data_IF_371541022628
#
_entry.id   IF_371541022628
#
_cell.length_a   1.000
_cell.length_b   1.000
_cell.length_c   1.000
_cell.angle_alpha   90.00
_cell.angle_beta   90.00
_cell.angle_gamma   90.00
#
_symmetry.space_group_name_H-M   'P 1'
#
loop_
_entity.id
_entity.type
_entity.pdbx_description
1 polymer ?
#
# COMPACT_ATOMS: atom_id res chain seq x y z
N UNK A 1 -64.21 -3.91 12.14
CA UNK A 1 -62.43 -3.78 11.76
C UNK A 1 -61.50 -4.56 11.90
N UNK A 2 -61.11 -4.50 10.64
CA UNK A 2 -59.72 -5.21 10.25
C UNK A 2 -58.66 -4.42 10.33
N UNK A 3 -57.63 -5.21 11.27
CA UNK A 3 -55.96 -4.91 11.82
C UNK A 3 -55.39 -4.95 10.40
N UNK A 4 -54.91 -3.93 9.68
CA UNK A 4 -53.78 -4.51 8.90
C UNK A 4 -52.17 -4.60 10.05
N UNK A 5 -51.96 -5.63 9.79
CA UNK A 5 -50.29 -5.79 9.81
C UNK A 5 -49.32 -5.37 8.97
N UNK A 6 -48.80 -3.82 9.26
CA UNK A 6 -48.10 -3.62 8.33
C UNK A 6 -46.33 -4.05 8.91
N UNK A 7 -46.24 -5.31 7.72
CA UNK A 7 -44.72 -5.96 7.29
C UNK A 7 -43.78 -4.85 7.14
N UNK A 8 -42.86 -4.45 8.57
CA UNK A 8 -41.79 -3.59 8.32
C UNK A 8 -40.47 -4.66 7.14
N UNK A 9 -40.61 -4.46 6.22
CA UNK A 9 -39.70 -4.98 5.70
C UNK A 9 -38.30 -4.46 6.10
N UNK A 10 -37.73 -5.22 6.54
CA UNK A 10 -36.07 -4.86 7.13
C UNK A 10 -35.18 -4.77 6.28
N UNK A 11 -34.88 -3.63 5.70
CA UNK A 11 -33.92 -3.74 4.32
C UNK A 11 -33.02 -3.90 5.02
N UNK A 12 -32.00 -4.97 4.49
CA UNK A 12 -30.50 -5.33 4.84
C UNK A 12 -29.64 -4.19 4.05
N UNK A 13 -29.06 -3.35 4.91
CA UNK A 13 -27.93 -2.55 4.52
C UNK A 13 -26.94 -3.16 4.61
N UNK A 14 -26.68 -3.82 3.47
CA UNK A 14 -25.23 -4.34 3.02
C UNK A 14 -24.20 -2.98 3.52
N UNK A 15 -23.28 -3.42 4.50
CA UNK A 15 -22.48 -2.58 4.85
C UNK A 15 -21.93 -1.87 3.63
N UNK A 16 -22.12 -0.66 3.27
CA UNK A 16 -21.66 0.37 2.13
C UNK A 16 -19.94 0.31 2.51
N UNK A 17 -18.63 -0.26 1.81
CA UNK A 17 -17.84 -0.70 1.75
C UNK A 17 -17.34 0.19 1.43
N UNK A 18 -17.20 1.54 2.37
CA UNK A 18 -16.67 3.07 1.99
C UNK A 18 -15.17 2.83 1.19
N UNK A 19 -15.30 3.65 0.26
CA UNK A 19 -13.56 3.34 -0.48
C UNK A 19 -12.63 4.36 0.54
N UNK A 20 -11.68 3.95 0.59
CA UNK A 20 -10.52 4.30 1.58
C UNK A 20 -9.60 5.62 0.63
N UNK A 21 -9.31 4.53 -0.68
CA UNK A 21 -8.93 5.36 -1.32
C UNK A 21 -9.81 5.92 -2.34
N UNK A 22 -9.70 6.95 -2.95
CA UNK A 22 -10.32 7.30 -4.40
C UNK A 22 -9.31 7.73 -5.39
N UNK A 23 -9.06 6.73 -6.68
CA UNK A 23 -7.81 7.74 -7.47
C UNK A 23 -9.16 7.86 -8.65
N UNK A 24 -9.67 9.21 -9.47
CA UNK A 24 -10.66 9.82 -10.20
C UNK A 24 -9.32 10.42 -11.23
N UNK A 25 -9.12 9.82 -12.52
CA UNK A 25 -8.56 10.26 -13.73
C UNK A 25 -6.81 11.38 -13.76
N UNK A 26 -6.80 10.30 -12.86
CA UNK A 26 -5.29 10.73 -12.16
C UNK A 26 -4.58 11.05 -13.51
N UNK A 27 -3.86 12.07 -13.93
CA UNK A 27 -2.66 12.30 -15.07
C UNK A 27 -1.63 12.07 -14.26
N UNK A 28 -0.35 12.18 -15.21
CA UNK A 28 1.43 12.66 -14.64
C UNK A 28 1.77 13.24 -15.96
N UNK A 29 2.41 14.24 -15.91
CA UNK A 29 3.20 14.77 -17.04
C UNK A 29 4.44 15.41 -16.42
N UNK A 30 5.64 14.81 -17.18
CA UNK A 30 6.62 15.51 -16.80
C UNK A 30 6.72 16.36 -18.14
N UNK A 31 7.44 17.34 -17.43
CA UNK A 31 8.02 18.00 -18.65
C UNK A 31 9.42 19.10 -18.31
N UNK A 32 10.13 18.77 -18.95
CA UNK A 32 12.02 19.28 -19.56
C UNK A 32 11.65 20.22 -20.35
N UNK A 33 12.89 20.53 -20.51
CA UNK A 33 13.06 21.95 -21.92
C UNK A 33 12.92 21.36 -23.16
N UNK A 34 13.26 20.00 -23.37
CA UNK A 34 12.58 19.56 -24.85
C UNK A 34 12.24 18.28 -24.89
N UNK A 35 11.57 17.61 -23.55
CA UNK A 35 11.01 15.74 -23.69
C UNK A 35 9.87 16.18 -22.72
N UNK A 36 9.02 15.85 -23.46
CA UNK A 36 7.05 15.84 -22.27
C UNK A 36 6.63 14.11 -22.08
N UNK A 37 7.03 13.83 -20.94
CA UNK A 37 6.25 12.21 -20.83
C UNK A 37 5.34 12.27 -20.14
N UNK A 38 4.25 11.69 -20.79
CA UNK A 38 3.26 11.37 -19.94
C UNK A 38 3.26 10.00 -19.30
N UNK A 39 3.33 10.07 -17.67
CA UNK A 39 3.60 8.62 -17.12
C UNK A 39 2.36 8.20 -16.62
N UNK A 40 0.97 8.97 -16.21
CA UNK A 40 -0.07 8.31 -16.29
C UNK A 40 -1.04 9.74 -17.14
N UNK A 41 -1.64 8.54 -17.85
CA UNK A 41 -3.06 9.11 -18.81
C UNK A 41 -4.31 9.13 -18.34
N UNK A 42 -4.75 8.90 -17.16
CA UNK A 42 -5.67 9.07 -16.97
C UNK A 42 -6.28 8.20 -15.65
N UNK A 43 -5.71 7.37 -14.57
CA UNK A 43 -5.32 6.19 -13.59
C UNK A 43 -6.79 6.53 -13.17
N UNK A 44 -7.64 5.30 -13.04
CA UNK A 44 -8.73 5.50 -12.25
C UNK A 44 -9.00 4.04 -11.75
N UNK A 45 -9.29 4.32 -10.02
CA UNK A 45 -9.73 2.70 -9.30
C UNK A 45 -9.94 3.42 -7.88
N UNK A 46 -10.59 2.67 -6.58
CA UNK A 46 -10.72 2.76 -5.56
C UNK A 46 -9.75 1.75 -4.87
N UNK A 47 -9.86 2.06 -3.57
CA UNK A 47 -9.23 0.95 -2.58
C UNK A 47 -10.51 0.81 -1.36
N UNK A 48 -11.07 -0.35 -0.81
CA UNK A 48 -12.07 -0.36 0.22
C UNK A 48 -10.70 -0.07 1.30
N UNK A 49 -11.48 0.01 2.47
CA UNK A 49 -10.85 -0.32 3.98
C UNK A 49 -10.48 -1.86 3.76
N UNK A 50 -9.82 -2.10 4.79
CA UNK A 50 -9.11 -3.41 4.75
C UNK A 50 -8.34 -4.30 3.16
N UNK A 51 -8.83 -3.67 2.47
CA UNK A 51 -7.96 -4.29 1.23
C UNK A 51 -7.00 -4.78 1.13
N UNK A 52 -6.46 -5.64 0.53
CA UNK A 52 -5.09 -6.13 0.22
C UNK A 52 -5.05 -5.65 -1.21
N UNK A 53 -4.56 -5.31 -2.26
CA UNK A 53 -4.13 -4.77 -3.25
C UNK A 53 -3.10 -4.69 -3.53
N UNK A 54 -2.67 -5.02 -4.80
CA UNK A 54 -1.43 -5.43 -5.71
C UNK A 54 -1.57 -4.65 -6.98
N UNK A 55 -0.51 -3.76 -7.60
CA UNK A 55 -0.55 -2.57 -8.60
C UNK A 55 0.71 -3.60 -9.13
N UNK A 56 0.59 -4.57 -10.41
CA UNK A 56 1.54 -4.41 -11.41
C UNK A 56 1.56 -4.28 -12.89
N UNK A 57 2.67 -4.57 -13.50
CA UNK A 57 2.90 -3.82 -14.77
C UNK A 57 4.53 -3.80 -15.21
N UNK A 58 4.76 -3.53 -16.53
CA UNK A 58 6.25 -3.69 -17.34
C UNK A 58 6.70 -2.35 -16.71
N UNK A 59 8.01 -2.46 -16.26
CA UNK A 59 8.77 -1.13 -16.02
C UNK A 59 8.51 0.25 -17.19
N UNK A 60 8.72 1.22 -16.00
CA UNK A 60 8.07 2.44 -17.47
C UNK A 60 7.04 2.66 -17.36
N UNK A 61 5.97 1.67 -16.77
CA UNK A 61 4.22 1.84 -17.32
C UNK A 61 3.43 3.18 -15.96
N UNK A 62 4.36 3.30 -15.18
CA UNK A 62 4.22 4.54 -14.37
C UNK A 62 3.63 4.01 -12.54
N UNK A 63 3.56 2.94 -12.35
CA UNK A 63 3.73 2.08 -10.78
C UNK A 63 4.22 3.29 -9.77
N UNK A 64 5.72 3.37 -10.12
CA UNK A 64 6.39 4.33 -9.02
C UNK A 64 5.99 5.67 -9.23
N UNK A 65 5.43 6.43 -10.16
CA UNK A 65 4.90 7.62 -9.97
C UNK A 65 3.73 7.67 -9.32
N UNK A 66 2.81 6.95 -9.93
CA UNK A 66 1.43 6.24 -9.18
C UNK A 66 1.28 6.09 -7.79
N UNK A 67 2.59 5.13 -7.18
CA UNK A 67 2.72 4.73 -6.01
C UNK A 67 3.23 6.51 -5.07
N UNK A 68 3.60 7.38 -5.40
CA UNK A 68 4.50 8.54 -5.18
C UNK A 68 3.64 9.89 -5.23
N UNK A 69 2.36 9.82 -6.17
CA UNK A 69 1.45 10.77 -6.06
C UNK A 69 0.03 10.01 -4.81
N UNK A 70 -0.08 8.75 -4.70
CA UNK A 70 -0.34 8.44 -3.43
C UNK A 70 0.00 8.56 -2.35
N UNK A 71 1.16 8.28 -2.53
CA UNK A 71 2.33 8.38 -0.98
C UNK A 71 2.80 10.36 -0.60
N UNK A 72 1.83 11.41 -1.36
CA UNK A 72 2.13 12.73 -1.73
C UNK A 72 3.28 13.23 -1.40
N UNK A 73 4.11 12.20 -2.01
CA UNK A 73 5.54 12.40 -2.03
C UNK A 73 5.99 13.41 -3.59
N UNK A 74 4.52 13.09 -4.72
CA UNK A 74 4.48 14.17 -5.99
C UNK A 74 3.37 14.34 -6.07
N UNK A 75 2.89 15.24 -7.08
CA UNK A 75 1.46 15.54 -7.83
C UNK A 75 0.94 15.54 -8.86
N UNK A 76 -0.29 15.13 -8.75
CA UNK A 76 -1.04 14.74 -10.44
C UNK A 76 -0.88 16.07 -10.89
N UNK A 77 -0.71 15.81 -11.69
CA UNK A 77 -0.80 16.90 -13.23
C UNK A 77 -2.16 17.32 -12.90
N UNK A 78 -3.22 16.15 -13.38
CA UNK A 78 -4.90 16.41 -13.47
C UNK A 78 -5.29 15.21 -12.65
N UNK A 79 -6.85 15.86 -12.39
CA UNK A 79 -7.69 14.62 -11.71
C UNK A 79 -7.97 14.99 -10.32
N UNK A 80 -8.10 14.00 -9.50
CA UNK A 80 -8.82 14.03 -7.80
C UNK A 80 -8.25 12.53 -7.29
N UNK A 81 -7.51 13.10 -6.08
CA UNK A 81 -7.03 11.65 -5.13
C UNK A 81 -7.71 12.56 -4.12
N UNK A 82 -8.05 11.20 -3.01
CA UNK A 82 -8.75 11.21 -1.85
C UNK A 82 -8.66 10.33 -1.01
N UNK A 83 -7.86 10.26 0.11
CA UNK A 83 -8.01 9.17 1.41
C UNK A 83 -9.04 9.42 2.42
N UNK A 84 -9.75 8.81 2.95
CA UNK A 84 -10.86 8.90 3.78
C UNK A 84 -11.41 10.10 3.15
N UNK A 85 -12.53 10.15 2.35
CA UNK A 85 -12.91 11.10 2.19
C UNK A 85 -12.41 12.41 1.58
N UNK A 86 -11.36 13.04 1.99
CA UNK A 86 -10.31 14.28 2.04
C UNK A 86 -9.37 14.14 0.95
N UNK A 87 -9.93 14.95 0.26
CA UNK A 87 -9.19 15.52 -1.14
C UNK A 87 -7.66 16.23 -0.58
N UNK A 88 -6.59 15.21 -1.08
CA UNK A 88 -5.33 15.75 -0.94
C UNK A 88 -5.02 16.85 -2.01
N UNK A 89 -5.25 17.06 -2.76
CA UNK A 89 -4.81 18.15 -3.72
C UNK A 89 -5.41 19.58 -3.15
N UNK A 90 -6.50 19.56 -2.35
CA UNK A 90 -6.75 20.75 -1.22
C UNK A 90 -5.84 20.61 -0.34
N UNK A 91 -5.19 20.27 0.34
CA UNK A 91 -4.07 20.13 1.46
C UNK A 91 -2.83 21.48 1.15
N UNK A 92 -3.07 22.22 2.46
CA UNK A 92 -1.98 23.16 2.17
C UNK A 92 -0.60 22.66 2.47
N UNK A 93 0.85 22.89 2.03
CA UNK A 93 1.77 22.45 2.10
C UNK A 93 2.55 21.95 3.64
N UNK A 94 2.27 22.35 4.46
CA UNK A 94 2.38 22.19 6.10
C UNK A 94 1.76 21.13 6.26
N UNK A 95 0.17 20.82 6.13
CA UNK A 95 -0.61 20.07 6.46
C UNK A 95 -0.69 18.79 5.64
N UNK A 96 -0.50 18.50 4.19
CA UNK A 96 0.58 17.51 3.33
C UNK A 96 1.65 16.63 4.46
N UNK A 97 2.33 17.29 5.21
CA UNK A 97 3.20 16.37 5.97
C UNK A 97 2.79 16.32 6.92
N UNK A 98 1.66 16.53 7.68
CA UNK A 98 1.38 16.21 9.05
C UNK A 98 0.26 14.83 8.55
N UNK A 99 -0.54 14.87 7.54
CA UNK A 99 -1.28 14.39 6.76
C UNK A 99 -0.39 13.19 6.59
N UNK A 100 0.74 12.83 5.96
CA UNK A 100 1.42 11.79 5.62
C UNK A 100 1.93 11.07 6.58
N UNK A 101 2.39 11.65 7.73
CA UNK A 101 2.63 11.05 9.19
C UNK A 101 1.76 10.19 9.40
N UNK A 102 0.49 10.74 9.94
CA UNK A 102 -0.79 10.45 10.42
C UNK A 102 -1.95 9.32 9.72
N UNK A 103 -1.66 9.24 8.20
CA UNK A 103 -2.57 8.67 7.54
C UNK A 103 -1.88 7.64 6.39
N UNK A 104 -0.84 7.77 6.23
CA UNK A 104 0.01 6.76 5.55
C UNK A 104 1.08 5.96 6.01
N UNK A 105 1.85 4.98 6.04
CA UNK A 105 2.89 4.50 6.51
C UNK A 105 3.09 4.00 4.71
N UNK A 106 4.57 4.01 4.83
CA UNK A 106 5.45 3.81 3.51
C UNK A 106 6.51 2.76 3.85
N UNK A 107 6.83 1.63 3.19
CA UNK A 107 7.89 0.48 2.96
C UNK A 107 8.48 0.39 1.63
N UNK A 108 9.66 1.11 1.22
CA UNK A 108 10.30 0.97 0.15
C UNK A 108 11.10 -0.08 0.14
N UNK A 109 11.74 -0.26 -1.13
CA UNK A 109 12.06 -1.38 -1.62
C UNK A 109 13.99 -1.30 -1.18
N UNK A 110 14.86 -0.03 -0.81
CA UNK A 110 16.25 0.07 0.09
C UNK A 110 15.75 0.39 1.06
N UNK A 111 15.13 -0.05 2.45
CA UNK A 111 14.72 -0.11 3.10
C UNK A 111 14.34 1.87 3.74
N UNK A 112 15.11 2.21 3.63
CA UNK A 112 15.34 3.65 3.21
C UNK A 112 15.34 3.68 5.36
N UNK A 113 16.28 2.95 6.04
CA UNK A 113 16.97 2.99 7.37
C UNK A 113 17.99 4.32 7.37
N UNK A 114 17.72 4.66 8.69
CA UNK A 114 18.71 5.78 8.84
C UNK A 114 19.94 5.28 9.42
N UNK A 115 21.06 5.03 9.57
CA UNK A 115 22.00 4.26 10.15
C UNK A 115 22.82 5.00 11.55
N UNK A 116 22.69 6.13 11.62
CA UNK A 116 22.76 6.57 12.64
C UNK A 116 22.03 6.99 14.06
N UNK A 117 20.67 5.87 13.89
CA UNK A 117 19.80 5.17 14.62
C UNK A 117 20.04 3.93 15.00
N UNK A 118 19.63 3.63 16.01
CA UNK A 118 19.93 2.52 16.16
C UNK A 118 18.11 1.79 15.62
N UNK A 119 17.65 0.43 15.47
CA UNK A 119 16.44 0.20 14.77
C UNK A 119 15.15 1.13 15.84
N UNK A 120 15.02 1.22 17.28
CA UNK A 120 14.27 1.68 17.73
C UNK A 120 13.99 2.56 17.91
N UNK A 121 15.12 3.96 17.44
CA UNK A 121 14.59 4.85 17.29
C UNK A 121 14.13 5.12 16.06
N UNK A 122 14.44 4.57 14.87
CA UNK A 122 14.16 4.32 13.21
C UNK A 122 12.57 3.91 13.26
N UNK A 123 12.09 3.01 14.52
CA UNK A 123 10.99 2.97 14.09
C UNK A 123 10.01 4.04 14.63
N UNK A 124 10.49 4.77 15.78
CA UNK A 124 9.80 5.62 16.84
C UNK A 124 9.71 7.01 15.78
N UNK A 125 10.61 7.16 14.67
CA UNK A 125 10.81 8.27 14.34
C UNK A 125 9.17 9.28 13.52
N UNK A 126 8.58 8.50 12.96
CA UNK A 126 6.97 9.10 12.47
C UNK A 126 6.66 9.35 14.05
N UNK A 127 6.42 8.95 15.12
CA UNK A 127 5.74 9.64 16.15
C UNK A 127 6.73 10.26 17.17
N UNK A 128 8.14 10.54 16.97
CA UNK A 128 8.82 11.84 17.78
C UNK A 128 8.38 12.81 16.63
N UNK A 129 8.17 12.63 14.90
CA UNK A 129 7.91 14.02 14.37
C UNK A 129 6.67 14.46 14.26
N UNK A 130 5.85 13.65 15.61
CA UNK A 130 4.10 14.05 15.64
C UNK A 130 4.10 14.41 17.02
N UNK A 131 5.12 14.47 17.89
CA UNK A 131 5.30 14.58 19.19
C UNK A 131 4.24 14.06 19.84
N UNK A 132 4.16 13.07 19.88
CA UNK A 132 3.67 11.62 20.55
C UNK A 132 4.29 11.54 22.04
N UNK A 133 3.64 11.61 22.96
CA UNK A 133 4.25 11.04 24.31
C UNK A 133 5.06 9.80 24.22
N UNK A 134 6.44 9.86 24.98
CA UNK A 134 7.38 8.54 24.57
C UNK A 134 6.22 7.31 25.46
N UNK A 135 5.09 7.32 26.49
CA UNK A 135 4.68 6.23 26.88
C UNK A 135 3.67 5.54 25.93
N UNK A 136 3.02 5.91 24.87
CA UNK A 136 2.62 5.68 23.77
C UNK A 136 3.16 5.33 22.90
N UNK A 137 4.66 5.96 22.55
CA UNK A 137 5.46 5.20 21.54
C UNK A 137 5.75 3.63 21.63
N UNK A 138 5.92 3.18 23.46
CA UNK A 138 6.18 2.39 24.35
C UNK A 138 5.45 1.55 23.69
N UNK A 139 3.88 1.70 24.38
CA UNK A 139 2.82 1.13 24.45
C UNK A 139 2.19 0.37 22.99
N UNK A 140 2.99 1.07 21.49
CA UNK A 140 2.56 0.60 20.41
C UNK A 140 3.65 0.14 19.83
N UNK A 141 4.14 -0.17 20.09
CA UNK A 141 6.33 -0.74 19.98
C UNK A 141 5.75 -2.30 20.45
N UNK A 142 5.27 -2.47 21.89
CA UNK A 142 4.88 -3.56 22.59
C UNK A 142 3.33 -4.29 21.79
N UNK A 143 2.71 -3.83 21.05
CA UNK A 143 1.79 -4.16 20.20
C UNK A 143 2.03 -4.95 19.04
N UNK A 144 3.67 -4.36 18.62
CA UNK A 144 3.78 -4.93 17.28
C UNK A 144 5.30 -5.67 17.43
N UNK A 145 5.93 -5.35 18.29
CA UNK A 145 7.23 -6.23 18.41
C UNK A 145 7.49 -8.10 18.00
N UNK A 146 6.40 -8.29 18.90
CA UNK A 146 6.33 -9.82 19.10
C UNK A 146 5.93 -10.65 17.50
N UNK A 147 4.77 -9.93 16.89
CA UNK A 147 4.59 -10.05 15.99
C UNK A 147 5.50 -10.11 14.17
N UNK A 148 6.18 -9.06 14.37
CA UNK A 148 6.98 -8.38 13.83
C UNK A 148 8.47 -9.47 13.70
N UNK A 149 8.66 -9.89 15.12
CA UNK A 149 9.58 -11.06 15.49
C UNK A 149 11.20 -9.87 15.68
N UNK A 150 10.79 -8.63 16.07
CA UNK A 150 11.67 -7.69 15.83
C UNK A 150 12.19 -7.22 17.15
N UNK A 151 12.07 -7.78 18.53
CA UNK A 151 12.27 -7.08 19.88
C UNK A 151 13.93 -7.46 19.68
N UNK A 152 14.58 -8.10 19.52
CA UNK A 152 16.08 -8.53 19.62
C UNK A 152 16.66 -7.43 18.85
N UNK A 153 15.94 -7.18 17.51
CA UNK A 153 17.07 -6.33 16.62
C UNK A 153 16.69 -4.62 17.33
N UNK A 154 16.04 -3.98 18.48
CA UNK A 154 15.62 -2.82 18.67
C UNK A 154 16.64 -1.78 18.97
N UNK A 155 17.53 -2.23 19.94
CA UNK A 155 19.04 -1.98 19.93
C UNK A 155 20.46 -1.84 19.57
N UNK A 156 20.29 -2.71 18.25
CA UNK A 156 20.78 -2.91 17.01
C UNK A 156 20.79 -1.79 15.99
N UNK A 157 21.25 -1.30 15.45
CA UNK A 157 21.92 -0.37 14.48
C UNK A 157 21.61 -0.89 12.54
N UNK A 158 20.90 -0.15 11.77
CA UNK A 158 20.38 -0.76 10.44
C UNK A 158 21.78 -1.82 9.99
N UNK A 159 23.08 -1.27 10.18
CA UNK A 159 24.43 -2.26 9.24
C UNK A 159 24.42 -3.43 10.09
N UNK A 160 23.54 -3.61 11.13
CA UNK A 160 23.62 -4.62 11.99
C UNK A 160 23.19 -6.05 11.98
N UNK A 161 21.97 -5.84 10.72
CA UNK A 161 20.81 -6.75 10.40
C UNK A 161 20.83 -6.79 9.20
N UNK A 162 20.23 -8.16 8.99
CA UNK A 162 20.21 -8.77 7.40
C UNK A 162 19.04 -7.93 6.67
N UNK A 163 19.22 -7.83 5.48
CA UNK A 163 17.78 -7.26 5.19
C UNK A 163 16.45 -7.60 5.00
N UNK A 164 16.42 -8.95 5.36
CA UNK A 164 14.48 -9.17 6.13
C UNK A 164 14.70 -8.96 7.45
N UNK A 165 15.82 -8.35 8.13
CA UNK A 165 15.06 -7.64 9.39
C UNK A 165 15.23 -6.17 9.45
N UNK A 166 16.12 -5.93 8.06
CA UNK A 166 15.46 -4.31 7.64
C UNK A 166 14.27 -4.49 7.49
N UNK A 167 13.94 -4.75 6.53
CA UNK A 167 12.87 -4.95 6.18
C UNK A 167 11.71 -4.88 7.06
N UNK A 168 11.21 -6.22 8.32
CA UNK A 168 10.48 -6.30 9.39
C UNK A 168 10.59 -4.57 9.99
N UNK A 169 11.94 -4.52 10.55
CA UNK A 169 12.23 -2.52 10.74
C UNK A 169 11.26 -1.86 10.31
N UNK A 170 11.65 -1.83 9.10
CA UNK A 170 10.86 -0.58 7.94
C UNK A 170 9.38 -1.09 7.61
N UNK A 171 9.02 -2.28 7.96
CA UNK A 171 7.57 -2.42 8.25
C UNK A 171 7.05 -1.67 9.40
N UNK A 172 7.87 -2.15 10.34
CA UNK A 172 7.26 -1.47 11.70
C UNK A 172 7.35 -0.44 12.08
N UNK A 173 7.95 0.66 11.45
CA UNK A 173 8.21 2.01 11.25
C UNK A 173 6.88 2.59 10.75
N UNK A 174 6.57 1.61 9.53
CA UNK A 174 5.15 1.85 8.62
C UNK A 174 4.32 1.99 9.44
N UNK A 175 3.93 0.82 10.40
CA UNK A 175 2.45 0.39 10.67
C UNK A 175 2.48 1.12 12.61
N UNK A 176 3.41 1.83 12.95
CA UNK A 176 3.45 2.01 14.19
C UNK A 176 2.59 3.26 14.41
N UNK A 177 2.25 3.97 13.27
CA UNK A 177 1.50 5.40 13.20
C UNK A 177 0.03 4.56 13.38
N UNK A 178 -0.27 3.66 12.97
CA UNK A 178 -1.75 2.84 12.92
C UNK A 178 -2.16 3.91 11.55
N UNK A 179 -1.48 3.81 10.41
CA UNK A 179 -1.84 4.09 9.57
C UNK A 179 -3.25 3.99 8.74
N UNK A 180 -4.08 4.93 8.02
CA UNK A 180 -5.09 4.32 7.05
C UNK A 180 -4.72 3.46 6.26
N UNK A 181 -3.46 3.42 5.60
CA UNK A 181 -3.41 2.87 4.09
C UNK A 181 -1.46 2.79 4.03
N UNK A 182 -1.61 1.35 4.44
CA UNK A 182 -0.19 1.24 3.97
C UNK A 182 0.57 0.52 2.88
N UNK A 183 1.44 1.58 1.98
CA UNK A 183 2.17 1.52 0.75
C UNK A 183 3.36 0.75 0.56
N UNK A 184 3.58 0.39 -0.44
CA UNK A 184 4.88 -0.69 -0.43
C UNK A 184 5.25 -0.47 -1.59
N UNK A 185 6.68 -0.05 -2.31
CA UNK A 185 7.32 -0.08 -3.21
C UNK A 185 8.78 -1.34 -3.38
N UNK A 186 8.03 -2.10 -4.39
CA UNK A 186 8.59 -3.44 -4.53
C UNK A 186 9.55 -3.85 -3.16
N UNK A 187 8.77 -4.48 -2.06
CA UNK A 187 9.15 -4.54 -0.30
C UNK A 187 9.87 -6.00 -0.79
N UNK A 188 9.90 -6.39 -1.58
CA UNK A 188 10.66 -7.97 -1.48
C UNK A 188 11.95 -7.98 -3.03
N UNK A 189 12.08 -6.49 -3.26
CA UNK A 189 12.78 -6.36 -4.55
C UNK A 189 14.49 -6.94 -4.03
N UNK A 190 15.04 -6.30 -2.76
CA UNK A 190 16.05 -6.32 -2.39
C UNK A 190 16.59 -7.68 -1.64
N UNK A 191 15.28 -8.84 -1.55
CA UNK A 191 15.76 -9.86 -0.47
C UNK A 191 16.01 -10.82 -1.31
N UNK A 192 16.18 -12.17 -0.32
CA UNK A 192 16.45 -13.49 -0.85
C UNK A 192 14.75 -14.16 -0.68
N UNK A 193 14.70 -15.55 -1.32
CA UNK A 193 13.76 -16.17 -1.81
C UNK A 193 12.98 -16.45 -0.59
N UNK A 194 13.63 -16.48 0.53
CA UNK A 194 13.08 -17.55 2.29
C UNK A 194 12.55 -15.95 2.89
N UNK A 195 13.38 -14.80 3.09
CA UNK A 195 13.06 -13.38 3.72
C UNK A 195 12.21 -12.66 2.34
N UNK A 196 12.11 -12.91 1.36
CA UNK A 196 10.59 -12.33 0.80
C UNK A 196 9.51 -13.37 1.31
N UNK A 197 9.53 -14.05 1.38
CA UNK A 197 8.40 -15.10 1.36
C UNK A 197 8.08 -14.77 3.12
N UNK A 198 8.87 -14.67 4.10
CA UNK A 198 8.53 -13.94 5.55
C UNK A 198 7.62 -12.57 5.52
N UNK A 199 8.31 -12.00 4.63
CA UNK A 199 7.88 -10.47 4.69
C UNK A 199 6.34 -9.97 3.78
N UNK A 200 6.33 -10.80 3.04
CA UNK A 200 4.78 -11.00 2.38
C UNK A 200 3.99 -11.69 3.16
N UNK A 201 3.86 -12.96 3.76
CA UNK A 201 3.66 -12.94 5.17
C UNK A 201 3.14 -12.11 6.24
N UNK A 202 4.15 -11.56 6.45
CA UNK A 202 4.12 -10.32 7.30
C UNK A 202 3.37 -8.77 6.34
N UNK A 203 3.30 -8.37 5.60
CA UNK A 203 2.06 -8.11 4.56
C UNK A 203 0.56 -8.45 5.22
N UNK A 204 0.21 -9.60 4.85
CA UNK A 204 -0.73 -10.49 4.38
C UNK A 204 -1.42 -10.69 6.34
N UNK A 205 -0.44 -10.90 7.55
CA UNK A 205 -1.09 -10.58 9.13
C UNK A 205 -1.52 -9.26 8.71
N UNK A 206 -0.45 -8.39 8.78
CA UNK A 206 -0.66 -6.88 8.73
C UNK A 206 -2.31 -6.47 8.32
N UNK A 207 -2.54 -6.82 6.92
CA UNK A 207 -3.98 -7.02 6.51
C UNK A 207 -5.11 -7.72 7.07
N UNK A 208 -4.57 -8.92 7.40
CA UNK A 208 -5.63 -9.20 8.17
C UNK A 208 -5.99 -8.72 9.75
N UNK A 209 -5.51 -8.24 10.47
CA UNK A 209 -5.53 -7.16 11.34
C UNK A 209 -6.25 -6.50 11.10
N UNK A 210 -6.78 -6.15 9.85
CA UNK A 210 -7.72 -4.73 8.95
C UNK A 210 -7.25 -3.93 8.45
N UNK A 211 -6.12 -3.67 8.28
CA UNK A 211 -4.92 -3.00 7.43
C UNK A 211 -4.95 -2.58 6.05
N UNK A 212 -5.53 -1.61 5.72
CA UNK A 212 -5.45 -1.75 4.58
C UNK A 212 -3.98 -1.82 3.15
N UNK A 213 -3.79 -2.74 2.34
CA UNK A 213 -2.23 -2.76 2.07
C UNK A 213 -2.41 -2.32 0.52
N UNK A 214 -1.41 -1.83 -0.05
CA UNK A 214 -1.29 -1.52 -1.30
C UNK A 214 -0.26 -1.35 -1.70
N UNK A 215 0.64 -2.95 -2.69
CA UNK A 215 1.86 -3.04 -2.72
C UNK A 215 2.55 -2.17 -4.46
N UNK A 216 3.22 -2.32 -4.63
CA UNK A 216 3.52 -1.91 -6.07
C UNK A 216 4.27 -3.11 -6.53
N UNK A 217 4.22 -3.64 -7.42
CA UNK A 217 5.46 -4.61 -7.45
C UNK A 217 5.48 -5.67 -9.23
N UNK A 218 7.02 -6.19 -9.76
CA UNK A 218 6.58 -7.07 -10.92
C UNK A 218 6.97 -8.35 -10.10
N UNK A 219 7.15 -9.19 -9.27
CA UNK A 219 6.68 -10.20 -8.49
C UNK A 219 5.23 -10.59 -8.75
N UNK A 220 5.09 -11.55 -9.75
CA UNK A 220 3.95 -12.44 -9.20
C UNK A 220 3.31 -13.42 -8.20
N UNK A 221 5.00 -14.03 -7.62
CA UNK A 221 4.42 -14.16 -6.24
C UNK A 221 4.43 -13.32 -5.15
N UNK A 222 4.96 -11.99 -5.22
CA UNK A 222 4.02 -10.99 -4.16
C UNK A 222 2.94 -10.13 -4.49
N UNK A 223 2.19 -9.94 -5.88
CA UNK A 223 1.01 -9.86 -6.18
C UNK A 223 -0.20 -10.93 -6.07
N UNK A 224 -0.06 -12.53 -5.73
CA UNK A 224 -0.62 -12.95 -5.35
C UNK A 224 -0.65 -13.28 -3.71
N UNK A 225 -0.40 -12.42 -2.92
CA UNK A 225 -0.67 -12.52 -1.88
C UNK A 225 -1.88 -11.62 -1.56
N UNK A 226 -2.07 -10.40 -2.63
CA UNK A 226 -3.24 -9.81 -2.50
C UNK A 226 -4.57 -10.31 -2.79
N UNK A 227 -5.33 -9.30 -2.42
CA UNK A 227 -6.85 -10.20 -3.08
C UNK A 227 -7.44 -9.85 -4.47
N UNK A 228 -6.69 -8.79 -4.92
CA UNK A 228 -6.78 -7.94 -6.24
C UNK A 228 -5.94 -7.53 -6.88
N UNK A 229 -5.35 -7.55 -7.76
CA UNK A 229 -4.39 -7.35 -8.60
C UNK A 229 -4.80 -5.99 -10.12
N UNK A 230 -4.58 -5.02 -10.01
CA UNK A 230 -4.38 -3.94 -10.99
C UNK A 230 -3.52 -4.25 -11.66
N UNK A 231 -3.63 -4.34 -13.13
CA UNK A 231 -2.86 -3.98 -14.17
C UNK A 231 -2.05 -2.93 -14.48
N UNK A 232 -1.32 -2.22 -14.58
CA UNK A 232 -1.01 -0.98 -15.09
C UNK A 232 -0.15 -1.37 -16.68
N UNK A 233 -0.31 -0.72 -17.71
CA UNK A 233 0.63 -0.40 -18.92
C UNK A 233 -0.01 1.02 -19.38
N UNK A 234 1.37 1.73 -20.09
CA UNK A 234 0.92 3.14 -20.84
C UNK A 234 0.56 4.12 -20.03
N UNK A 235 0.75 3.85 -18.45
CA UNK A 235 -0.09 5.16 -17.65
C UNK A 235 -1.86 4.86 -17.17
N UNK A 236 -2.24 3.60 -17.81
CA UNK A 236 -3.25 3.40 -17.49
C UNK A 236 -3.80 1.93 -16.77
N UNK A 237 -4.83 2.33 -16.07
CA UNK A 237 -5.25 0.80 -15.25
C UNK A 237 -6.26 0.01 -16.60
N UNK A 238 -5.52 -0.95 -17.48
CA UNK A 238 -5.69 -1.68 -18.37
C UNK A 238 -6.19 -2.95 -17.90
N UNK A 239 -6.41 -3.36 -17.10
CA UNK A 239 -7.19 -4.85 -16.28
C UNK A 239 -7.07 -4.79 -14.72
N UNK A 240 -8.33 -5.53 -14.46
CA UNK A 240 -7.92 -5.92 -12.97
C UNK A 240 -8.53 -7.50 -12.86
N UNK A 241 -7.81 -8.36 -12.07
CA UNK A 241 -8.37 -9.20 -11.32
C UNK A 241 -8.60 -9.78 -9.69
N UNK A 242 -9.57 -10.30 -9.41
CA UNK A 242 -9.96 -10.79 -8.24
C UNK A 242 -9.93 -12.35 -7.69
N UNK A 243 -9.13 -12.14 -6.90
CA UNK A 243 -8.74 -13.79 -6.02
C UNK A 243 -9.82 -14.34 -5.74
N UNK A 244 -10.44 -15.54 -6.24
CA UNK A 244 -11.66 -16.41 -5.74
C UNK A 244 -11.98 -16.70 -4.25
N UNK A 245 -12.78 -16.89 -3.62
CA UNK A 245 -13.25 -16.79 -2.40
C UNK A 245 -12.38 -18.32 -1.57
N UNK A 246 -12.91 -19.43 -2.89
CA UNK A 246 -11.74 -20.78 -2.82
C UNK A 246 -11.13 -20.68 -3.50
N UNK A 247 -10.26 -19.93 -4.00
CA UNK A 247 -9.00 -20.16 -4.60
C UNK A 247 -7.36 -20.07 -4.11
N UNK A 248 -7.00 -21.62 -4.32
CA UNK A 248 -5.29 -21.19 -3.75
C UNK A 248 -4.54 -20.08 -4.19
N UNK A 249 -3.60 -19.63 -3.51
CA UNK A 249 -2.63 -18.41 -3.85
C UNK A 249 -1.45 -19.56 -5.12
N UNK A 250 -1.70 -20.38 -5.35
CA UNK A 250 -1.43 -20.77 -6.35
C UNK A 250 -1.70 -20.64 -7.59
N UNK A 251 -2.87 -20.85 -7.57
CA UNK A 251 -3.45 -20.83 -8.68
C UNK A 251 -4.08 -19.46 -9.11
N UNK A 252 -4.43 -18.43 -8.44
CA UNK A 252 -4.38 -16.76 -8.70
C UNK A 252 -3.03 -16.60 -9.13
N UNK A 253 -1.94 -16.85 -8.50
CA UNK A 253 -0.51 -16.79 -9.20
C UNK A 253 -0.45 -16.82 -10.60
N UNK A 254 -0.97 -18.23 -10.73
CA UNK A 254 -1.40 -18.93 -12.37
C UNK A 254 -2.34 -17.95 -13.43
N UNK A 255 -3.01 -17.17 -12.98
CA UNK A 255 -3.72 -16.48 -13.35
C UNK A 255 -3.63 -15.22 -13.87
N UNK A 256 -2.28 -14.80 -12.70
CA UNK A 256 -2.20 -13.42 -12.90
C UNK A 256 -0.78 -13.26 -14.16
N UNK A 257 -0.05 -14.66 -13.71
CA UNK A 257 0.65 -14.99 -15.03
C UNK A 257 0.25 -15.23 -16.35
N UNK A 258 -1.10 -15.68 -16.56
CA UNK A 258 -1.63 -15.63 -17.76
C UNK A 258 -2.24 -14.32 -18.19
N UNK A 259 -2.95 -13.48 -17.26
CA UNK A 259 -3.51 -12.07 -17.56
C UNK A 259 -1.80 -11.23 -18.23
N UNK A 260 -0.72 -11.08 -17.24
CA UNK A 260 0.15 -10.22 -17.72
C UNK A 260 0.59 -10.62 -19.18
N UNK A 261 0.65 -12.26 -19.33
CA UNK A 261 1.16 -12.67 -20.98
C UNK A 261 0.19 -12.39 -22.00
N UNK A 262 -1.17 -11.62 -21.74
CA UNK A 262 -2.04 -11.87 -22.37
C UNK A 262 -1.51 -9.84 -22.85
N UNK A 263 -1.93 -9.15 -21.72
CA UNK A 263 -1.57 -8.12 -21.84
C UNK A 263 -0.54 -7.79 -22.57
N UNK A 264 0.52 -8.41 -22.46
CA UNK A 264 2.02 -7.96 -23.04
C UNK A 264 1.93 -8.37 -24.60
N UNK A 265 1.25 -9.04 -24.93
CA UNK A 265 0.54 -9.40 -26.70
C UNK A 265 -0.62 -8.37 -27.14
N UNK A 266 -0.76 -7.68 -26.29
CA UNK A 266 -1.99 -5.82 -26.79
C UNK A 266 -3.66 -6.98 -27.11
N UNK A 267 -3.50 -8.34 -26.64
CA UNK A 267 -4.72 -9.12 -26.47
C UNK A 267 -5.42 -8.41 -25.08
N UNK A 268 -6.78 -8.70 -25.88
CA UNK A 268 -8.10 -7.64 -24.92
C UNK A 268 -8.02 -9.30 -23.81
N UNK A 269 -7.92 -9.16 -22.66
CA UNK A 269 -8.48 -10.50 -21.50
C UNK A 269 -10.00 -10.38 -21.23
#
# INVERSE_FOLDING_TARGET
MQARKIECKIVDIKEVNMAILECKNIKKIYKTKDITTEALKGVNFSVEKGEFISIMGESGAGKTTLLNIIATLDKATSGVLSLNGKDIDALKSNEIARFRRKELGFVFQDFNLLDQFCNKDNIYLPLVLSEEKVSLMDERLDEIKDRLGIGELLDKYPYEVSGGQKQRIAIARAVITKPALLLADEPTGALDSTSSEMILNLFRQVNEHGQTVLIVTHSLRAASYAKRVLFIKDGVVFHEIYRGENESQSDFMERINQSEFMLGRGEKV
#
